data_IF_837699784763
#
_entry.id   IF_837699784763
#
_cell.length_a   1.000
_cell.length_b   1.000
_cell.length_c   1.000
_cell.angle_alpha   90.00
_cell.angle_beta   90.00
_cell.angle_gamma   90.00
#
_symmetry.space_group_name_H-M   'P 1'
#
loop_
_entity.id
_entity.type
_entity.pdbx_description
1 polymer ?
#
# COMPACT_ATOMS: atom_id res chain seq x y z
N UNK A 1 -11.11 40.13 4.99
CA UNK A 1 -10.94 39.03 5.27
C UNK A 1 -10.80 38.22 4.31
N UNK A 2 -9.58 37.90 4.40
CA UNK A 2 -9.75 36.03 3.65
C UNK A 2 -9.26 35.01 4.02
N UNK A 3 -10.58 34.40 4.51
CA UNK A 3 -10.65 32.72 4.61
C UNK A 3 -10.07 31.80 4.28
N UNK A 4 -8.43 31.60 4.67
CA UNK A 4 -7.29 30.37 4.42
C UNK A 4 -8.27 29.22 4.94
N UNK A 5 -8.24 28.30 3.59
CA UNK A 5 -9.03 26.86 3.80
C UNK A 5 -7.36 26.25 4.32
N UNK A 6 -7.15 26.29 5.52
CA UNK A 6 -5.70 25.07 6.26
C UNK A 6 -6.60 23.58 5.87
N UNK A 7 -6.61 23.35 4.97
CA UNK A 7 -6.47 22.00 4.67
C UNK A 7 -5.75 20.77 5.72
N UNK A 8 -5.96 20.95 7.00
CA UNK A 8 -5.77 20.18 7.79
C UNK A 8 -6.11 18.78 7.24
N UNK A 9 -4.97 17.99 6.77
CA UNK A 9 -5.71 16.08 5.94
C UNK A 9 -5.85 15.68 7.33
N UNK A 10 -6.96 15.02 7.65
CA UNK A 10 -7.32 14.29 8.78
C UNK A 10 -6.21 13.08 8.75
N UNK A 11 -5.84 12.92 10.32
CA UNK A 11 -4.97 11.56 10.51
C UNK A 11 -5.68 10.31 10.00
N UNK A 12 -4.53 9.29 9.57
CA UNK A 12 -4.75 7.90 9.24
C UNK A 12 -5.48 7.16 9.88
N UNK A 13 -4.94 7.52 11.57
CA UNK A 13 -5.92 6.95 12.31
C UNK A 13 -7.73 7.21 12.60
N UNK A 14 -7.96 8.34 11.56
CA UNK A 14 -9.37 8.35 11.54
C UNK A 14 -9.95 7.38 10.18
N UNK A 15 -8.54 7.73 9.09
CA UNK A 15 -8.97 6.84 7.93
C UNK A 15 -9.31 5.41 8.52
N UNK A 16 -8.76 4.59 9.41
CA UNK A 16 -9.00 3.21 10.00
C UNK A 16 -10.61 3.05 10.79
N UNK A 17 -11.17 4.55 11.03
CA UNK A 17 -12.61 4.54 12.11
C UNK A 17 -13.73 5.49 11.51
N UNK A 18 -13.78 5.24 9.79
CA UNK A 18 -14.43 5.87 8.83
C UNK A 18 -15.78 4.60 9.20
N UNK A 19 -16.30 4.64 10.07
CA UNK A 19 -17.79 3.76 10.39
C UNK A 19 -17.63 2.14 10.46
N UNK A 20 -18.65 1.74 10.53
CA UNK A 20 -18.42 -0.22 11.14
C UNK A 20 -18.32 -0.81 10.40
N UNK A 21 -16.93 -1.70 10.65
CA UNK A 21 -15.75 -2.46 10.12
C UNK A 21 -16.81 -3.43 8.88
N UNK A 22 -17.73 -3.71 9.96
CA UNK A 22 -18.51 -4.98 9.33
C UNK A 22 -19.58 -4.43 7.66
N UNK A 23 -19.92 -3.31 7.79
CA UNK A 23 -20.50 -2.99 6.48
C UNK A 23 -19.68 -1.72 5.92
N UNK A 24 -18.29 -1.16 6.26
CA UNK A 24 -17.23 -1.01 5.84
C UNK A 24 -16.86 -1.29 4.08
N UNK A 25 -17.27 -0.01 3.17
CA UNK A 25 -16.04 -0.90 2.03
C UNK A 25 -15.33 -1.06 2.14
N UNK A 26 -14.68 -2.22 1.17
CA UNK A 26 -13.33 -2.41 0.84
C UNK A 26 -12.43 -1.48 0.68
N UNK A 27 -12.74 -0.06 -0.13
CA UNK A 27 -11.67 1.25 -0.29
C UNK A 27 -11.97 1.60 1.28
N UNK A 28 -12.63 1.68 1.78
CA UNK A 28 -12.44 2.39 3.14
C UNK A 28 -11.50 1.56 4.12
N UNK A 29 -11.73 0.42 3.91
CA UNK A 29 -10.75 -0.57 4.58
C UNK A 29 -9.28 -0.29 4.43
N UNK A 30 -9.20 -0.18 2.88
CA UNK A 30 -7.67 0.34 2.06
C UNK A 30 -7.64 1.89 2.81
N UNK A 31 -8.07 2.57 3.19
CA UNK A 31 -8.22 3.83 3.87
C UNK A 31 -7.96 5.24 2.28
N UNK A 32 -8.76 4.60 1.40
CA UNK A 32 -9.17 5.69 0.06
C UNK A 32 -10.09 6.48 0.37
N UNK A 33 -10.15 7.39 -0.33
CA UNK A 33 -11.22 8.61 -0.06
C UNK A 33 -12.59 7.64 -0.48
N UNK A 34 -13.40 8.57 0.26
CA UNK A 34 -14.84 7.70 0.15
C UNK A 34 -15.50 8.35 -1.26
N UNK A 35 -15.95 7.69 -1.95
CA UNK A 35 -17.03 8.46 -2.83
C UNK A 35 -18.61 7.54 -2.59
N UNK A 36 -19.48 8.35 -4.11
CA UNK A 36 -20.27 7.31 -3.71
C UNK A 36 -20.80 6.23 -4.13
N UNK A 37 -19.73 5.46 -4.41
CA UNK A 37 -19.62 3.83 -4.97
C UNK A 37 -19.31 3.05 -3.23
N UNK A 38 -18.77 3.96 -2.26
CA UNK A 38 -18.45 3.48 -0.97
C UNK A 38 -19.83 3.24 -0.19
N UNK A 39 -20.75 4.02 -0.39
CA UNK A 39 -22.29 4.14 0.54
C UNK A 39 -23.23 3.50 -0.24
N UNK A 40 -23.01 3.13 -1.49
CA UNK A 40 -23.61 1.70 -1.93
C UNK A 40 -23.24 0.14 -1.80
N UNK A 41 -21.69 0.00 -1.67
CA UNK A 41 -21.04 -0.93 -1.04
C UNK A 41 -21.82 -1.25 0.03
N UNK A 42 -21.52 -0.56 1.16
CA UNK A 42 -21.87 -0.48 2.29
C UNK A 42 -23.53 -0.84 2.48
N UNK A 43 -23.90 0.20 1.86
CA UNK A 43 -25.81 -0.56 1.62
C UNK A 43 -26.12 -1.83 1.49
N UNK A 44 -25.53 -2.63 0.35
CA UNK A 44 -25.35 -3.71 -0.12
C UNK A 44 -24.98 -4.83 0.92
N UNK A 45 -23.93 -4.57 1.68
CA UNK A 45 -23.34 -5.47 2.63
C UNK A 45 -24.46 -5.35 4.05
N UNK A 46 -25.02 -4.45 3.90
CA UNK A 46 -26.55 -3.95 4.92
C UNK A 46 -27.48 -4.99 5.03
N UNK A 47 -27.72 -4.68 3.38
CA UNK A 47 -28.78 -5.49 2.94
C UNK A 47 -28.84 -6.89 2.85
N UNK A 48 -28.14 -7.74 2.50
CA UNK A 48 -27.27 -8.91 3.00
C UNK A 48 -27.13 -9.44 4.19
N UNK A 49 -26.78 -8.69 4.73
CA UNK A 49 -26.84 -8.93 6.74
C UNK A 49 -28.00 -9.01 7.25
N UNK A 50 -29.23 -8.43 6.55
CA UNK A 50 -30.67 -8.42 6.65
C UNK A 50 -31.23 -9.63 6.29
N UNK A 51 -30.63 -10.05 5.24
CA UNK A 51 -31.29 -11.32 4.69
C UNK A 51 -30.85 -12.49 5.49
N UNK A 52 -29.32 -12.69 5.64
CA UNK A 52 -28.74 -13.83 5.95
C UNK A 52 -28.86 -13.83 7.53
N UNK A 53 -28.65 -12.75 8.25
CA UNK A 53 -27.99 -12.54 9.72
C UNK A 53 -27.22 -12.34 10.26
N UNK A 54 -25.91 -13.26 9.05
CA UNK A 54 -24.37 -13.24 9.69
C UNK A 54 -23.69 -12.92 8.35
N UNK A 55 -22.92 -12.40 8.43
CA UNK A 55 -21.92 -12.26 7.27
C UNK A 55 -20.53 -13.25 7.50
N UNK A 56 -19.92 -13.60 6.51
CA UNK A 56 -18.86 -14.25 6.39
C UNK A 56 -17.68 -13.62 7.27
N UNK A 57 -17.54 -12.15 7.26
CA UNK A 57 -16.51 -11.66 7.82
C UNK A 57 -16.96 -11.39 9.51
N UNK A 58 -17.32 -12.11 10.15
CA UNK A 58 -17.87 -11.82 11.50
C UNK A 58 -17.24 -12.71 12.20
N UNK A 59 -16.74 -11.70 13.59
CA UNK A 59 -15.69 -13.01 14.45
C UNK A 59 -14.51 -12.61 14.56
N UNK A 60 -13.96 -11.71 13.82
CA UNK A 60 -12.50 -11.06 14.00
C UNK A 60 -12.83 -10.16 15.00
N UNK A 61 -11.83 -10.46 15.79
CA UNK A 61 -11.85 -8.97 17.35
C UNK A 61 -10.25 -9.00 17.14
N UNK A 62 -9.86 -7.76 18.36
CA UNK A 62 -8.59 -7.18 17.79
C UNK A 62 -8.07 -6.39 17.43
N UNK A 63 -6.99 -5.45 17.46
CA UNK A 63 -6.53 -4.40 16.81
C UNK A 63 -6.23 -4.66 14.87
N UNK A 64 -6.20 -5.57 14.62
CA UNK A 64 -6.19 -6.33 13.40
C UNK A 64 -7.58 -6.62 12.63
N UNK A 65 -8.49 -6.26 13.12
CA UNK A 65 -10.32 -6.76 12.95
C UNK A 65 -10.43 -6.01 11.40
N UNK A 66 -9.99 -5.03 11.05
CA UNK A 66 -10.05 -4.25 9.79
C UNK A 66 -9.41 -5.00 8.44
N UNK A 67 -8.22 -4.99 9.30
CA UNK A 67 -7.51 -5.87 8.23
C UNK A 67 -7.91 -7.79 7.83
N UNK A 68 -8.32 -7.88 9.04
CA UNK A 68 -8.68 -9.46 8.11
C UNK A 68 -10.12 -9.52 7.82
N UNK A 69 -11.20 -8.77 7.79
CA UNK A 69 -11.97 -8.59 7.45
C UNK A 69 -12.12 -8.05 6.21
N UNK A 70 -10.92 -7.11 5.91
CA UNK A 70 -10.86 -6.60 4.09
C UNK A 70 -10.12 -7.31 3.73
N UNK A 71 -9.24 -8.24 3.96
CA UNK A 71 -8.71 -9.37 3.53
C UNK A 71 -9.72 -10.49 3.05
N UNK A 72 -10.63 -10.67 4.28
CA UNK A 72 -11.99 -11.39 3.62
C UNK A 72 -12.68 -10.99 2.58
N UNK A 73 -12.99 -10.26 2.49
CA UNK A 73 -14.02 -9.10 1.46
C UNK A 73 -13.60 -9.58 0.24
N UNK A 74 -12.11 -9.29 0.16
CA UNK A 74 -11.66 -9.42 -0.85
C UNK A 74 -11.61 -10.63 -1.54
N UNK A 75 -11.47 -11.54 -0.76
CA UNK A 75 -11.65 -13.10 -1.04
C UNK A 75 -12.75 -13.40 -1.32
N UNK A 76 -14.17 -13.15 -0.94
CA UNK A 76 -15.09 -13.25 -1.16
C UNK A 76 -15.76 -12.98 -2.71
N UNK A 77 -15.96 -13.36 -3.20
CA UNK A 77 -16.99 -13.31 -4.77
C UNK A 77 -17.91 -13.21 -4.55
N UNK A 78 -19.05 -12.17 -5.01
CA UNK A 78 -20.38 -11.77 -4.90
C UNK A 78 -21.19 -12.92 -4.80
N UNK A 79 -20.65 -13.84 -5.50
CA UNK A 79 -21.62 -15.04 -6.38
C UNK A 79 -21.59 -15.94 -4.52
N UNK A 80 -20.50 -16.06 -4.02
CA UNK A 80 -19.94 -16.49 -2.48
C UNK A 80 -21.27 -16.29 -1.53
N UNK A 81 -21.00 -14.87 -1.63
CA UNK A 81 -21.38 -14.43 -0.46
C UNK A 81 -23.22 -13.90 -0.80
N UNK A 82 -23.93 -13.86 -2.06
CA UNK A 82 -25.47 -14.25 -2.54
C UNK A 82 -25.98 -14.93 -2.71
N UNK A 83 -24.87 -16.17 -2.68
CA UNK A 83 -25.27 -17.82 -2.88
C UNK A 83 -26.90 -17.96 -2.74
N UNK A 84 -27.13 -17.52 -1.14
CA UNK A 84 -28.19 -17.87 -0.58
C UNK A 84 -29.61 -16.50 -0.86
N UNK A 85 -29.53 -15.55 -1.69
CA UNK A 85 -30.13 -14.27 -1.66
C UNK A 85 -30.35 -14.13 -3.10
N UNK A 86 -31.62 -13.45 -3.22
CA UNK A 86 -32.09 -13.66 -4.45
C UNK A 86 -31.55 -12.61 -5.57
N UNK A 87 -31.10 -13.53 -7.51
CA UNK A 87 -30.26 -12.73 -8.03
C UNK A 87 -29.96 -11.32 -8.24
N UNK A 88 -31.15 -10.43 -7.79
CA UNK A 88 -30.93 -8.93 -7.73
C UNK A 88 -29.70 -8.36 -6.65
N UNK A 89 -29.72 -9.11 -5.55
CA UNK A 89 -28.57 -8.91 -4.60
C UNK A 89 -27.35 -8.72 -5.27
N UNK A 90 -27.10 -10.02 -5.82
CA UNK A 90 -25.93 -10.08 -6.57
C UNK A 90 -25.38 -9.23 -7.42
N UNK A 91 -26.18 -8.87 -8.21
CA UNK A 91 -26.21 -8.01 -9.64
C UNK A 91 -26.01 -6.52 -9.01
N UNK A 92 -26.56 -6.83 -8.24
CA UNK A 92 -26.28 -4.99 -7.57
C UNK A 92 -25.04 -4.87 -6.83
N UNK A 93 -24.80 -5.90 -6.23
CA UNK A 93 -23.29 -5.94 -5.57
C UNK A 93 -22.59 -6.09 -6.56
N UNK A 94 -22.53 -6.90 -7.78
CA UNK A 94 -21.89 -6.65 -8.94
C UNK A 94 -21.84 -5.23 -9.49
N UNK A 95 -22.60 -4.50 -9.57
CA UNK A 95 -22.52 -3.20 -10.42
C UNK A 95 -21.91 -2.20 -9.44
N UNK A 96 -22.54 -2.45 -8.22
CA UNK A 96 -21.60 -0.97 -7.42
C UNK A 96 -19.67 -1.75 -7.19
N UNK A 97 -19.89 -2.80 -7.08
CA UNK A 97 -18.02 -3.11 -7.00
C UNK A 97 -17.58 -2.27 -8.28
N UNK A 98 -18.12 -2.70 -9.68
CA UNK A 98 -17.50 -2.51 -10.59
C UNK A 98 -17.32 -1.52 -11.30
N UNK A 99 -17.88 -0.17 -10.67
CA UNK A 99 -17.51 1.16 -10.83
C UNK A 99 -16.81 2.15 -10.53
N UNK A 100 -16.13 3.00 -11.46
CA UNK A 100 -15.36 3.92 -11.20
C UNK A 100 -15.27 5.07 -9.84
N UNK A 101 -14.49 5.51 -9.69
CA UNK A 101 -14.10 6.28 -8.36
C UNK A 101 -15.20 8.04 -8.61
N UNK A 102 -15.10 8.05 -9.75
CA UNK A 102 -15.63 9.55 -10.24
C UNK A 102 -17.27 9.17 -10.72
N UNK A 103 -17.42 7.96 -11.16
CA UNK A 103 -18.87 7.40 -11.64
C UNK A 103 -19.83 7.78 -11.08
N UNK A 104 -20.92 8.72 -11.60
CA UNK A 104 -22.27 8.80 -11.25
C UNK A 104 -22.92 7.31 -11.06
N UNK A 105 -23.48 7.16 -10.08
CA UNK A 105 -24.36 5.73 -9.97
C UNK A 105 -25.75 6.03 -10.84
N UNK A 106 -26.02 5.24 -11.25
CA UNK A 106 -27.37 5.17 -12.51
C UNK A 106 -28.54 4.85 -11.33
N UNK A 107 -28.64 5.58 -10.24
CA UNK A 107 -29.50 5.04 -8.84
C UNK A 107 -31.08 4.26 -9.98
N UNK A 108 -31.53 4.95 -10.64
CA UNK A 108 -32.66 3.85 -11.28
C UNK A 108 -32.48 2.99 -11.58
N UNK A 109 -31.82 2.57 -12.32
CA UNK A 109 -31.01 0.99 -12.82
C UNK A 109 -31.10 0.48 -11.40
N UNK A 110 -30.27 0.88 -10.36
CA UNK A 110 -30.25 0.05 -9.22
C UNK A 110 -31.44 -0.39 -8.68
N UNK A 111 -32.71 0.90 -8.10
CA UNK A 111 -33.38 0.44 -7.61
C UNK A 111 -34.74 -0.15 -9.08
N UNK A 112 -34.54 -0.60 -10.16
CA UNK A 112 -35.56 -1.41 -11.31
C UNK A 112 -34.67 -2.32 -10.95
N UNK A 113 -33.77 -2.81 -10.27
CA UNK A 113 -33.62 -4.55 -10.12
C UNK A 113 -34.28 -5.44 -8.38
N UNK A 114 -34.59 -4.46 -8.15
CA UNK A 114 -35.44 -4.77 -6.99
C UNK A 114 -36.93 -4.77 -6.79
N UNK A 115 -37.64 -3.60 -8.26
CA UNK A 115 -38.83 -3.70 -8.60
C UNK A 115 -39.40 -4.63 -9.07
N UNK A 116 -38.94 -6.03 -9.43
CA UNK A 116 -39.14 -7.16 -9.95
C UNK A 116 -39.23 -8.04 -9.23
N UNK A 117 -38.85 -7.95 -7.88
CA UNK A 117 -38.49 -8.91 -6.76
C UNK A 117 -39.75 -8.63 -5.38
N UNK A 118 -39.66 -7.29 -5.58
CA UNK A 118 -40.96 -6.58 -4.66
C UNK A 118 -42.12 -6.94 -5.33
N UNK A 119 -42.41 -6.91 -6.25
CA UNK A 119 -43.84 -7.40 -7.29
C UNK A 119 -44.79 -8.52 -6.52
N UNK A 120 -43.95 -9.71 -5.66
CA UNK A 120 -45.02 -10.40 -5.41
C UNK A 120 -45.11 -10.26 -3.39
N UNK A 121 -44.96 -8.94 -2.97
CA UNK A 121 -44.87 -8.67 -1.05
C UNK A 121 -46.04 -7.30 -1.84
N UNK A 122 -46.40 -7.07 -2.14
CA UNK A 122 -47.36 -5.89 -2.39
C UNK A 122 -48.53 -5.80 -1.21
N UNK A 123 -49.15 -6.90 -1.03
CA UNK A 123 -49.94 -6.95 0.05
C UNK A 123 -49.46 -7.28 1.77
N UNK A 124 -47.83 -7.15 1.51
CA UNK A 124 -47.83 -7.17 3.37
C UNK A 124 -46.92 -5.97 3.31
N UNK A 125 -47.54 -4.50 3.09
CA UNK A 125 -46.52 -3.21 3.80
C UNK A 125 -47.26 -2.94 5.21
N UNK A 126 -46.75 -3.65 6.41
CA UNK A 126 -47.07 -2.70 7.87
C UNK A 126 -46.22 -2.06 8.12
N UNK A 127 -45.85 -0.62 7.44
CA UNK A 127 -44.95 0.30 8.18
C UNK A 127 -46.17 1.61 7.29
N UNK A 128 -46.72 2.28 8.03
CA UNK A 128 -47.32 3.60 7.92
C UNK A 128 -46.29 4.39 8.37
N UNK A 129 -45.95 4.81 7.15
CA UNK A 129 -44.64 5.99 7.30
C UNK A 129 -45.62 7.58 7.14
N UNK A 130 -46.86 7.57 7.38
CA UNK A 130 -47.33 9.29 7.68
C UNK A 130 -46.27 10.34 8.48
N UNK A 131 -44.96 10.09 8.69
CA UNK A 131 -44.08 11.32 9.24
C UNK A 131 -43.16 11.75 8.21
N UNK A 132 -42.80 11.09 7.04
CA UNK A 132 -41.45 11.09 6.33
C UNK A 132 -41.66 11.84 4.44
N UNK A 133 -43.30 12.51 4.28
CA UNK A 133 -43.18 13.27 3.09
C UNK A 133 -43.40 14.67 3.55
N UNK A 134 -42.23 15.18 3.58
CA UNK A 134 -41.91 16.60 3.41
C UNK A 134 -40.23 16.79 2.84
N UNK A 135 -39.60 16.14 2.25
CA UNK A 135 -38.61 17.24 1.21
C UNK A 135 -38.54 16.28 -0.40
N UNK A 136 -39.21 16.98 -1.20
CA UNK A 136 -39.02 16.53 -2.58
C UNK A 136 -40.08 17.12 -3.61
N UNK A 137 -39.85 18.43 -4.34
CA UNK A 137 -40.47 18.65 -5.45
C UNK A 137 -39.48 19.54 -6.25
N UNK A 138 -39.72 18.90 -7.36
CA UNK A 138 -39.38 19.59 -8.58
C UNK A 138 -38.88 18.69 -9.72
N UNK A 139 -39.56 17.87 -10.65
CA UNK A 139 -40.20 18.26 -11.87
C UNK A 139 -39.12 18.09 -13.01
N UNK A 140 -39.77 17.11 -14.25
CA UNK A 140 -39.50 17.23 -15.50
C UNK A 140 -39.03 16.74 -15.92
N UNK A 141 -38.10 15.93 -17.18
CA UNK A 141 -39.43 14.98 -18.05
C UNK A 141 -38.77 15.17 -19.34
N UNK A 142 -39.09 13.59 -19.27
CA UNK A 142 -38.55 13.00 -20.83
C UNK A 142 -38.50 13.00 -22.33
N UNK A 143 -38.37 12.51 -23.38
CA UNK A 143 -37.50 11.69 -24.16
C UNK A 143 -36.95 11.59 -25.17
N UNK A 144 -36.10 10.76 -25.74
CA UNK A 144 -36.15 9.60 -26.52
C UNK A 144 -35.12 8.92 -26.81
N UNK A 145 -35.08 7.55 -27.62
CA UNK A 145 -34.22 6.75 -28.30
C UNK A 145 -32.94 6.76 -28.60
N UNK A 146 -32.95 5.41 -28.11
CA UNK A 146 -31.76 4.35 -29.21
C UNK A 146 -30.63 4.58 -29.60
N UNK A 147 -29.62 4.03 -29.59
CA UNK A 147 -28.50 3.37 -30.27
C UNK A 147 -27.69 2.40 -30.03
N UNK A 148 -27.64 1.42 -30.48
CA UNK A 148 -26.87 0.60 -30.33
C UNK A 148 -25.31 0.74 -30.58
N UNK A 149 -24.27 -0.41 -29.91
CA UNK A 149 -22.87 -0.07 -30.03
C UNK A 149 -21.86 -0.74 -28.75
N UNK A 150 -22.08 -1.90 -29.15
CA UNK A 150 -21.34 -2.70 -28.45
C UNK A 150 -19.82 -2.50 -28.40
N UNK A 151 -19.10 -1.58 -27.29
CA UNK A 151 -17.89 -1.42 -27.26
C UNK A 151 -17.18 -2.46 -25.43
N UNK A 152 -15.83 -3.55 -25.68
CA UNK A 152 -15.75 -4.36 -25.20
C UNK A 152 -15.26 -4.05 -23.69
N UNK A 153 -16.40 -3.91 -22.54
CA UNK A 153 -16.00 -3.95 -21.15
C UNK A 153 -14.61 -4.64 -21.07
N UNK A 154 -13.59 -3.76 -20.64
CA UNK A 154 -12.32 -3.99 -20.03
C UNK A 154 -13.02 -4.67 -18.94
N UNK A 155 -12.84 -6.30 -18.82
CA UNK A 155 -13.16 -7.27 -17.62
C UNK A 155 -12.03 -6.50 -16.68
N UNK A 156 -12.04 -6.23 -15.85
CA UNK A 156 -11.03 -6.18 -14.39
C UNK A 156 -11.49 -7.33 -13.52
N UNK A 157 -11.08 -8.38 -14.42
CA UNK A 157 -10.45 -9.92 -13.90
C UNK A 157 -9.44 -9.39 -13.37
N UNK A 158 -9.23 -10.00 -11.64
CA UNK A 158 -8.27 -10.01 -10.71
C UNK A 158 -7.27 -11.01 -11.26
N UNK A 159 -6.01 -10.86 -11.89
CA UNK A 159 -5.34 -11.37 -12.82
C UNK A 159 -4.76 -12.23 -11.46
N UNK A 160 -4.37 -13.44 -11.97
CA UNK A 160 -3.77 -14.65 -10.83
C UNK A 160 -2.85 -13.41 -10.02
N UNK A 161 -2.50 -14.08 -8.58
CA UNK A 161 -1.07 -13.36 -7.42
C UNK A 161 -0.29 -13.80 -8.24
N UNK A 162 0.25 -12.07 -8.99
CA UNK A 162 1.97 -12.50 -9.73
C UNK A 162 2.50 -11.30 -8.16
N UNK A 163 3.86 -11.67 -8.02
CA UNK A 163 4.38 -11.31 -7.09
C UNK A 163 5.65 -10.74 -8.34
N UNK A 164 5.97 -9.51 -8.07
CA UNK A 164 7.19 -8.96 -9.13
C UNK A 164 8.11 -7.96 -8.39
N UNK A 165 9.30 -7.66 -8.81
CA UNK A 165 10.12 -6.96 -8.51
C UNK A 165 9.52 -5.20 -8.68
N UNK A 166 9.89 -4.31 -7.60
CA UNK A 166 9.08 -2.97 -7.61
C UNK A 166 10.68 -2.14 -7.31
N UNK A 167 11.11 -1.59 -8.64
CA UNK A 167 12.24 -0.68 -8.54
C UNK A 167 11.83 0.47 -8.09
N UNK A 168 12.43 1.55 -7.90
CA UNK A 168 12.61 2.95 -7.77
C UNK A 168 13.43 3.73 -7.73
N UNK A 169 13.47 4.41 -9.36
CA UNK A 169 14.84 5.21 -9.52
C UNK A 169 14.33 6.21 -9.77
N UNK A 170 15.92 7.11 -8.81
CA UNK A 170 16.17 8.39 -8.90
C UNK A 170 16.97 9.11 -9.48
N UNK A 171 17.20 10.48 -10.11
CA UNK A 171 17.81 10.88 -11.04
C UNK A 171 19.08 11.43 -9.97
N UNK A 172 20.30 11.22 -9.89
CA UNK A 172 21.72 11.83 -9.50
C UNK A 172 22.65 12.15 -10.38
N UNK A 173 23.62 12.82 -9.84
CA UNK A 173 25.10 12.80 -10.47
C UNK A 173 25.58 11.49 -10.52
N UNK A 174 25.90 11.89 -12.40
CA UNK A 174 27.03 10.32 -12.72
C UNK A 174 27.79 9.93 -11.76
N UNK A 175 27.48 8.19 -11.37
CA UNK A 175 28.01 7.60 -10.03
C UNK A 175 28.05 6.21 -10.21
N UNK A 176 28.88 5.74 -9.79
CA UNK A 176 29.48 3.53 -9.77
C UNK A 176 28.70 3.20 -8.96
N UNK A 177 27.32 2.28 -9.86
CA UNK A 177 26.15 1.36 -9.44
C UNK A 177 26.40 0.01 -9.56
N UNK A 178 26.55 -0.74 -8.71
CA UNK A 178 26.83 -2.21 -8.87
C UNK A 178 25.30 -2.94 -8.52
N UNK A 179 24.96 -3.77 -9.25
CA UNK A 179 23.42 -4.83 -7.94
C UNK A 179 24.09 -6.05 -8.62
N UNK A 180 23.60 -6.94 -7.69
CA UNK A 180 23.63 -8.20 -7.28
C UNK A 180 22.49 -9.00 -7.23
N UNK A 181 21.73 -10.20 -8.23
CA UNK A 181 20.77 -10.58 -7.70
C UNK A 181 20.15 -12.14 -7.53
N UNK A 182 19.54 -12.67 -7.37
CA UNK A 182 19.99 -14.33 -7.10
C UNK A 182 21.07 -14.72 -6.33
N UNK A 183 21.76 -14.04 -5.42
CA UNK A 183 22.43 -14.41 -4.43
C UNK A 183 21.87 -15.37 -3.26
N UNK A 184 23.10 -16.15 -3.63
CA UNK A 184 22.43 -16.92 -2.60
C UNK A 184 23.24 -16.74 -1.18
N UNK A 185 22.93 -17.53 0.42
CA UNK A 185 23.64 -17.03 1.36
C UNK A 185 24.95 -17.62 1.45
N UNK A 186 25.74 -18.58 0.32
CA UNK A 186 27.22 -18.98 0.73
C UNK A 186 27.70 -18.04 -0.31
N UNK A 187 27.20 -16.94 -0.82
CA UNK A 187 27.98 -15.94 -2.03
C UNK A 187 27.93 -14.59 -1.68
N UNK A 188 26.94 -14.31 -0.51
CA UNK A 188 26.63 -12.97 -0.25
C UNK A 188 27.96 -12.24 0.27
N UNK A 189 28.40 -12.74 1.15
CA UNK A 189 29.75 -11.91 1.88
C UNK A 189 30.96 -11.69 0.37
N UNK A 190 31.10 -12.61 -0.18
CA UNK A 190 32.32 -12.56 -1.39
C UNK A 190 31.72 -11.21 -1.96
N UNK A 191 30.61 -11.28 -2.53
CA UNK A 191 30.06 -9.67 -3.23
C UNK A 191 30.06 -8.74 -2.81
N UNK A 192 29.59 -8.27 -1.17
CA UNK A 192 29.89 -7.35 -0.64
C UNK A 192 31.44 -6.97 -0.32
N UNK A 193 32.21 -7.85 -0.07
CA UNK A 193 33.67 -7.77 0.56
C UNK A 193 34.56 -7.26 -1.09
N UNK A 194 34.09 -7.56 -2.18
CA UNK A 194 34.84 -7.31 -3.28
C UNK A 194 33.73 -5.64 -3.80
N UNK A 195 32.85 -5.59 -3.60
CA UNK A 195 31.80 -4.30 -3.49
C UNK A 195 32.93 -3.37 -2.69
N UNK A 196 33.31 -3.47 -1.77
CA UNK A 196 34.14 -2.80 -0.02
C UNK A 196 35.61 -2.48 -0.75
N UNK A 197 36.24 -3.23 -1.51
CA UNK A 197 37.30 -3.30 -2.16
C UNK A 197 37.55 -2.12 -3.47
N UNK A 198 36.46 -2.12 -3.94
CA UNK A 198 35.86 -1.42 -5.10
C UNK A 198 35.17 0.02 -4.55
N UNK A 199 35.43 0.18 -3.69
CA UNK A 199 35.03 1.81 -2.97
C UNK A 199 33.34 1.68 -2.94
N UNK A 200 32.51 0.85 -3.02
CA UNK A 200 31.05 0.65 -3.47
C UNK A 200 30.92 0.31 -1.70
N UNK A 201 29.82 1.03 -1.29
CA UNK A 201 28.70 0.99 -0.43
C UNK A 201 27.69 0.25 -0.56
N UNK A 202 27.24 -0.75 0.35
CA UNK A 202 25.69 -1.30 0.32
C UNK A 202 24.72 -0.31 0.74
N UNK A 203 23.64 0.30 -0.83
CA UNK A 203 22.35 1.26 -0.70
C UNK A 203 21.21 0.82 0.18
N UNK A 204 20.72 -0.52 -0.90
CA UNK A 204 19.78 -1.46 -0.64
C UNK A 204 19.87 -2.59 -0.85
N UNK A 205 19.11 -3.76 -0.32
CA UNK A 205 19.05 -5.11 -0.09
C UNK A 205 17.47 -5.17 -0.16
N UNK A 206 17.23 -5.90 -0.98
CA UNK A 206 16.08 -6.65 -1.10
C UNK A 206 16.05 -8.74 -1.28
N UNK A 207 15.27 -9.26 -0.92
CA UNK A 207 15.26 -10.54 -0.97
C UNK A 207 13.87 -10.99 -1.37
N UNK A 208 13.84 -11.93 -2.36
CA UNK A 208 12.86 -12.97 -2.99
C UNK A 208 13.02 -14.49 -3.01
N UNK A 209 12.46 -15.32 -2.54
CA UNK A 209 12.49 -16.91 -2.87
C UNK A 209 13.67 -17.14 -1.89
N UNK A 210 14.08 -16.97 -0.96
CA UNK A 210 15.07 -17.24 -0.32
C UNK A 210 16.09 -16.28 -1.26
N UNK A 211 16.18 -16.14 -1.92
CA UNK A 211 17.57 -15.18 -2.86
C UNK A 211 18.14 -13.69 -2.11
N UNK A 212 18.94 -13.26 -2.50
CA UNK A 212 19.25 -11.77 -1.95
C UNK A 212 19.59 -10.73 -3.37
N UNK A 213 18.97 -9.97 -3.33
CA UNK A 213 19.18 -8.83 -4.35
C UNK A 213 20.22 -7.32 -3.60
N UNK A 214 21.31 -7.22 -4.00
CA UNK A 214 21.74 -6.33 -3.02
C UNK A 214 22.34 -5.37 -4.47
N UNK A 215 22.28 -3.99 -3.63
CA UNK A 215 22.63 -2.65 -4.63
C UNK A 215 23.37 -1.66 -4.02
N UNK A 216 24.60 -1.64 -4.51
CA UNK A 216 26.33 -1.19 -3.80
C UNK A 216 26.28 0.29 -4.85
N UNK A 217 26.72 1.34 -4.54
CA UNK A 217 27.02 2.64 -4.62
C UNK A 217 28.15 3.40 -4.06
N UNK A 218 28.59 4.55 -5.34
CA UNK A 218 29.28 5.17 -4.75
C UNK A 218 29.40 6.55 -4.22
N UNK A 219 27.95 7.01 -4.15
CA UNK A 219 27.08 7.97 -3.96
C UNK A 219 26.38 8.47 -2.61
N UNK A 220 26.69 7.46 -1.78
CA UNK A 220 25.80 6.99 -0.35
C UNK A 220 26.59 7.78 0.74
N UNK A 221 27.67 8.59 0.46
CA UNK A 221 28.15 8.96 1.66
C UNK A 221 28.36 8.35 2.95
N UNK A 222 28.51 7.22 3.17
CA UNK A 222 28.95 6.61 4.30
C UNK A 222 30.24 6.44 4.18
N UNK A 223 30.91 6.52 5.04
CA UNK A 223 32.44 5.96 6.02
C UNK A 223 32.84 4.94 6.20
N UNK A 224 31.80 3.89 7.04
CA UNK A 224 31.93 2.56 7.23
C UNK A 224 30.98 1.93 7.22
N UNK A 225 31.00 0.56 6.92
CA UNK A 225 29.85 -0.27 7.20
C UNK A 225 29.76 -1.48 7.34
N UNK A 226 29.08 -1.97 8.43
CA UNK A 226 28.90 -3.74 8.63
C UNK A 226 27.75 -3.71 8.22
N UNK A 227 27.38 -5.57 8.35
CA UNK A 227 26.08 -6.38 8.26
C UNK A 227 26.63 -7.60 8.79
N UNK A 228 25.00 -7.98 9.49
CA UNK A 228 25.06 -9.17 10.10
C UNK A 228 23.87 -10.06 9.66
N UNK A 229 24.17 -11.08 9.15
CA UNK A 229 23.14 -11.97 8.54
C UNK A 229 22.85 -13.21 10.26
N UNK A 230 21.26 -12.80 10.28
CA UNK A 230 20.98 -13.82 10.91
C UNK A 230 19.55 -14.59 11.08
N UNK A 231 19.53 -15.87 11.80
CA UNK A 231 18.40 -16.68 11.20
C UNK A 231 17.16 -15.53 11.81
N UNK A 232 17.67 -14.57 13.14
CA UNK A 232 16.40 -14.14 13.80
C UNK A 232 16.36 -12.88 13.16
N UNK A 233 14.98 -12.17 12.66
CA UNK A 233 13.99 -10.95 12.18
C UNK A 233 14.80 -9.79 13.31
N UNK A 234 15.82 -9.29 13.10
CA UNK A 234 16.55 -8.34 13.52
C UNK A 234 17.05 -8.46 15.03
N UNK A 235 18.30 -8.85 14.78
CA UNK A 235 19.43 -9.39 16.14
C UNK A 235 19.22 -8.34 17.39
N UNK A 236 18.27 -8.24 18.31
CA UNK A 236 18.63 -7.02 19.01
C UNK A 236 19.89 -6.60 20.05
N UNK A 237 20.48 -7.80 20.06
CA UNK A 237 21.83 -7.67 20.97
C UNK A 237 23.14 -6.97 19.76
N UNK A 238 22.87 -8.00 19.00
CA UNK A 238 23.89 -6.89 17.60
C UNK A 238 23.62 -5.69 17.38
N UNK A 239 22.65 -4.96 17.09
CA UNK A 239 21.91 -4.08 16.69
C UNK A 239 22.68 -3.12 17.57
N UNK A 240 22.16 -3.92 18.82
CA UNK A 240 22.01 -2.73 20.09
C UNK A 240 23.83 -2.28 20.27
N UNK A 241 25.05 -3.16 20.25
CA UNK A 241 26.08 -3.05 20.41
C UNK A 241 26.73 -2.17 19.01
N UNK A 242 26.08 -2.54 17.83
CA UNK A 242 26.51 -1.42 16.27
C UNK A 242 26.02 0.01 16.71
N UNK A 243 24.45 0.20 17.70
CA UNK A 243 24.49 1.94 17.77
C UNK A 243 25.53 2.26 18.88
N UNK A 244 25.82 1.36 19.82
CA UNK A 244 27.14 1.94 21.06
C UNK A 244 28.46 2.52 19.85
N UNK A 245 28.49 1.96 18.93
CA UNK A 245 29.34 2.18 17.82
C UNK A 245 29.49 3.14 16.68
N UNK A 246 28.11 3.70 17.01
CA UNK A 246 27.45 4.87 15.84
C UNK A 246 27.32 4.36 14.52
N UNK A 247 27.07 2.73 14.43
CA UNK A 247 26.34 2.43 13.23
C UNK A 247 24.96 2.84 13.56
N UNK A 248 24.46 3.03 11.73
CA UNK A 248 22.78 3.01 11.97
C UNK A 248 22.20 2.11 11.17
N UNK A 249 21.25 1.57 11.10
CA UNK A 249 20.68 0.88 9.94
C UNK A 249 20.36 1.75 9.11
N UNK A 250 21.39 1.20 7.77
CA UNK A 250 20.54 2.46 6.53
C UNK A 250 19.72 1.01 5.55
N UNK A 251 20.23 0.03 5.75
CA UNK A 251 19.26 -1.13 4.58
C UNK A 251 19.13 -2.21 5.22
N UNK A 252 18.17 -3.44 5.04
CA UNK A 252 17.60 -4.22 5.95
C UNK A 252 16.81 -5.22 4.95
N UNK A 253 16.74 -6.46 4.57
CA UNK A 253 16.10 -7.33 4.00
C UNK A 253 15.97 -8.49 4.83
N UNK A 254 14.82 -9.12 4.77
CA UNK A 254 14.34 -10.51 4.97
C UNK A 254 13.68 -11.30 4.11
N UNK A 255 14.06 -12.60 4.34
CA UNK A 255 13.74 -13.77 3.29
C UNK A 255 12.20 -14.45 4.09
N UNK A 256 11.66 -15.48 3.54
CA UNK A 256 10.52 -15.68 3.89
C UNK A 256 10.90 -17.07 4.79
N UNK A 257 12.10 -17.83 4.67
CA UNK A 257 12.58 -18.88 6.12
C UNK A 257 13.00 -17.78 7.21
N UNK A 258 12.83 -16.50 7.34
CA UNK A 258 12.67 -15.62 8.39
C UNK A 258 14.57 -15.58 9.05
N UNK A 259 15.23 -15.66 8.08
CA UNK A 259 16.60 -15.07 7.96
C UNK A 259 16.44 -13.81 7.68
N UNK A 260 17.03 -13.02 8.48
CA UNK A 260 17.85 -11.23 7.76
C UNK A 260 18.97 -10.97 7.50
N UNK A 261 18.99 -9.74 6.63
CA UNK A 261 20.36 -9.37 6.64
C UNK A 261 20.49 -7.95 6.54
N UNK A 262 20.81 -7.26 7.87
CA UNK A 262 20.94 -6.17 8.45
C UNK A 262 21.76 -5.72 8.21
N UNK A 263 22.11 -4.08 7.45
CA UNK A 263 23.40 -3.44 7.25
C UNK A 263 23.10 -2.06 8.04
N UNK A 264 24.11 -1.78 8.57
CA UNK A 264 24.72 -0.44 9.54
C UNK A 264 25.68 0.04 8.84
N UNK A 265 25.48 1.84 8.03
CA UNK A 265 26.76 2.45 7.94
C UNK A 265 26.62 3.22 8.98
N UNK A 266 28.06 3.83 8.86
CA UNK A 266 28.17 5.34 9.43
C UNK A 266 28.57 6.06 8.45
N UNK A 267 28.39 7.75 8.98
CA UNK A 267 28.70 8.52 8.23
C UNK A 267 26.93 9.50 7.67
N UNK A 268 26.06 9.10 8.43
CA UNK A 268 24.75 9.20 8.05
C UNK A 268 24.45 10.78 8.84
N UNK A 269 23.54 10.98 8.53
CA UNK A 269 22.95 12.76 9.68
C UNK A 269 22.11 12.07 10.63
N UNK A 270 21.94 10.86 11.03
CA UNK A 270 20.69 10.43 11.82
C UNK A 270 21.59 10.60 13.62
N UNK A 271 20.82 10.93 14.65
CA UNK A 271 21.20 11.07 15.62
C UNK A 271 20.62 10.09 16.71
N UNK A 272 18.98 9.15 16.33
CA UNK A 272 18.88 8.44 17.57
C UNK A 272 17.65 7.34 16.41
N UNK A 273 18.11 6.36 16.73
CA UNK A 273 17.25 5.43 15.75
C UNK A 273 15.92 4.39 16.40
N UNK A 274 15.28 3.98 16.22
CA UNK A 274 14.31 3.14 16.81
C UNK A 274 13.85 2.31 15.66
N UNK A 275 13.39 0.56 15.97
CA UNK A 275 12.97 0.05 15.22
C UNK A 275 11.74 -0.58 16.10
N UNK A 276 10.83 -1.04 14.82
CA UNK A 276 9.83 -2.00 15.57
C UNK A 276 9.49 -3.33 14.56
N UNK A 277 9.71 -4.46 15.37
CA UNK A 277 8.79 -5.69 14.45
C UNK A 277 7.74 -5.86 14.87
N UNK A 278 6.59 -6.43 13.92
CA UNK A 278 5.30 -6.62 14.39
C UNK A 278 4.62 -7.61 12.52
N UNK A 279 3.76 -8.53 13.39
CA UNK A 279 3.25 -9.17 11.98
C UNK A 279 2.28 -8.58 11.13
N UNK A 280 1.77 -6.72 12.04
CA UNK A 280 0.84 -6.12 11.12
C UNK A 280 1.99 -4.61 10.95
N UNK A 281 1.10 -4.52 9.78
CA UNK A 281 2.05 -3.09 9.65
C UNK A 281 1.72 -1.83 11.04
N UNK A 282 2.43 -1.39 11.36
CA UNK A 282 2.59 -0.57 13.13
C UNK A 282 2.15 0.38 12.34
N UNK A 283 1.39 0.89 12.26
CA UNK A 283 0.58 2.30 11.65
C UNK A 283 0.54 3.37 13.22
N UNK A 284 0.22 3.19 14.13
CA UNK A 284 -0.12 3.64 15.58
C UNK A 284 1.16 3.74 15.86
N UNK A 285 2.09 3.06 15.88
CA UNK A 285 3.39 3.44 16.49
C UNK A 285 4.34 4.23 15.36
N UNK A 286 4.08 4.49 14.02
CA UNK A 286 4.54 5.28 13.55
C UNK A 286 3.68 6.26 13.17
N UNK A 287 3.00 6.50 13.70
CA UNK A 287 2.08 8.05 13.82
C UNK A 287 2.88 8.57 15.43
N UNK A 288 2.63 7.87 16.29
CA UNK A 288 3.39 8.25 17.56
C UNK A 288 5.06 8.98 16.91
N UNK A 289 5.48 7.93 16.86
CA UNK A 289 6.80 8.15 16.05
C UNK A 289 7.24 9.66 15.24
N UNK A 290 6.37 9.85 14.50
CA UNK A 290 5.91 10.89 13.71
C UNK A 290 6.25 12.26 14.44
N UNK A 291 4.95 12.05 15.62
CA UNK A 291 4.97 13.15 16.71
C UNK A 291 6.12 13.56 17.60
N UNK A 292 7.03 12.49 17.88
CA UNK A 292 8.16 12.38 18.09
C UNK A 292 9.37 13.16 17.92
N UNK A 293 9.18 13.40 16.22
CA UNK A 293 10.10 13.82 15.34
C UNK A 293 11.22 12.73 15.07
N UNK A 294 10.85 11.89 15.20
CA UNK A 294 11.53 10.46 14.16
C UNK A 294 10.72 10.43 12.81
N UNK A 295 11.82 10.10 11.73
CA UNK A 295 11.40 9.52 10.70
C UNK A 295 11.46 8.35 9.93
N UNK A 296 10.31 7.93 9.38
CA UNK A 296 10.77 6.36 8.50
C UNK A 296 12.28 6.67 7.79
N UNK A 297 13.37 5.61 7.99
CA UNK A 297 14.25 5.37 7.05
C UNK A 297 14.00 4.53 6.18
N UNK A 298 13.98 3.22 6.47
CA UNK A 298 13.85 2.14 6.30
C UNK A 298 13.27 1.27 6.48
N UNK A 299 12.75 0.32 5.74
CA UNK A 299 11.60 -0.78 5.81
C UNK A 299 11.53 -2.10 5.21
N UNK A 300 11.22 -3.12 6.20
CA UNK A 300 11.44 -4.35 5.35
C UNK A 300 10.50 -5.60 5.95
N UNK A 301 10.19 -6.46 4.99
CA UNK A 301 9.45 -7.74 5.85
C UNK A 301 10.19 -8.90 5.32
N UNK A 302 10.06 -10.36 6.31
CA UNK A 302 10.26 -11.27 6.39
C UNK A 302 9.20 -11.95 6.43
N UNK A 303 8.72 -12.64 5.13
CA UNK A 303 7.57 -13.66 5.22
C UNK A 303 6.24 -12.49 5.46
N UNK A 304 5.40 -12.73 6.11
CA UNK A 304 4.32 -11.87 7.24
C UNK A 304 4.68 -10.78 8.33
N UNK A 305 5.90 -10.67 8.44
CA UNK A 305 6.38 -9.68 9.59
C UNK A 305 6.80 -8.52 8.88
N UNK A 306 6.51 -7.39 9.44
CA UNK A 306 7.43 -6.02 9.31
C UNK A 306 8.43 -5.71 10.14
N UNK A 307 9.34 -5.36 9.77
CA UNK A 307 10.25 -4.55 9.87
C UNK A 307 10.80 -2.98 9.85
N UNK A 308 10.49 -1.93 10.48
CA UNK A 308 10.12 -0.58 10.40
C UNK A 308 11.28 0.10 10.98
N UNK A 309 12.17 0.68 10.27
CA UNK A 309 13.09 1.59 11.38
C UNK A 309 12.88 2.72 11.11
N UNK A 310 13.14 3.94 12.01
CA UNK A 310 13.01 4.98 12.25
C UNK A 310 13.82 5.52 12.61
N UNK A 311 13.99 7.00 12.27
CA UNK A 311 15.52 7.78 12.54
C UNK A 311 15.32 9.32 12.87
N UNK A 312 16.06 10.14 13.82
CA UNK A 312 16.06 11.23 13.89
C UNK A 312 17.01 11.62 12.40
N UNK A 313 16.33 13.15 12.57
CA UNK A 313 17.66 13.78 11.54
C UNK A 313 17.85 13.54 10.24
N UNK A 314 16.78 12.74 9.58
CA UNK A 314 16.90 11.87 8.43
C UNK A 314 16.81 13.12 7.37
N UNK A 315 16.55 14.69 7.28
CA UNK A 315 16.42 15.64 6.51
C UNK A 315 15.25 15.58 5.82
N UNK A 316 14.06 15.00 6.40
CA UNK A 316 12.89 15.24 6.40
C UNK A 316 12.00 15.76 6.64
N UNK A 317 10.63 16.54 5.83
CA UNK A 317 10.29 17.94 6.69
C UNK A 317 9.01 16.99 6.73
N UNK A 318 8.05 16.29 5.87
CA UNK A 318 6.70 15.65 5.71
C UNK A 318 7.09 13.98 5.21
N UNK A 319 6.22 13.33 5.97
CA UNK A 319 6.18 11.96 5.68
C UNK A 319 4.65 11.27 5.25
N UNK A 320 4.41 10.33 4.33
CA UNK A 320 2.96 9.77 4.49
C UNK A 320 3.94 8.21 4.23
N UNK A 321 2.39 7.03 4.58
CA UNK A 321 2.59 5.56 4.37
C UNK A 321 1.37 5.75 3.28
N UNK A 322 1.27 5.05 2.26
CA UNK A 322 0.36 4.73 1.42
C UNK A 322 0.30 3.20 1.23
N UNK A 323 -0.50 2.57 1.87
CA UNK A 323 -0.77 0.99 1.98
C UNK A 323 -2.18 0.12 1.51
N UNK A 324 -1.36 -0.75 0.36
CA UNK A 324 -2.06 -1.35 -0.08
C UNK A 324 -2.08 -2.92 -0.23
N UNK A 325 -3.49 -3.52 -0.98
CA UNK A 325 -3.03 -4.84 -0.59
C UNK A 325 -2.52 -5.19 -2.63
N UNK A 326 -2.44 -3.89 -2.87
CA UNK A 326 -2.20 -3.95 -4.52
C UNK A 326 -1.09 -3.10 -4.83
N UNK A 327 -0.58 -2.71 -5.73
CA UNK A 327 0.37 -1.55 -6.23
C UNK A 327 -0.71 0.00 -6.17
N UNK A 328 -0.31 0.60 -5.46
CA UNK A 328 -1.00 2.07 -5.37
C UNK A 328 -0.84 2.81 -6.18
N UNK A 329 -0.87 2.47 -7.44
CA UNK A 329 0.00 4.12 -8.61
C UNK A 329 -0.62 4.81 -8.13
N UNK A 330 -2.17 5.00 -8.22
CA UNK A 330 -2.87 6.59 -8.08
C UNK A 330 -2.71 7.41 -6.52
N UNK A 331 -2.14 6.74 -5.86
CA UNK A 331 -1.68 7.44 -4.63
C UNK A 331 -0.37 8.22 -4.84
N UNK A 332 0.41 7.18 -5.23
CA UNK A 332 1.81 7.32 -5.75
C UNK A 332 1.99 8.55 -6.22
N UNK A 333 1.14 9.27 -8.11
CA UNK A 333 1.20 10.23 -9.02
C UNK A 333 0.40 11.04 -8.17
N UNK A 334 -0.73 11.06 -7.66
CA UNK A 334 -0.95 12.05 -6.85
C UNK A 334 -0.03 12.84 -5.55
N UNK A 335 0.69 11.71 -4.96
CA UNK A 335 1.53 12.64 -4.25
C UNK A 335 2.83 12.61 -5.25
N UNK A 336 3.29 12.87 -5.71
CA UNK A 336 4.43 12.56 -6.73
C UNK A 336 4.18 14.40 -7.41
N UNK A 337 2.83 14.96 -7.72
CA UNK A 337 2.37 15.79 -7.72
C UNK A 337 2.31 17.00 -7.02
N UNK A 338 2.66 16.40 -5.51
CA UNK A 338 2.60 17.41 -4.80
C UNK A 338 4.22 17.60 -3.76
N UNK A 339 5.00 17.04 -4.47
CA UNK A 339 6.11 17.39 -4.09
C UNK A 339 6.90 15.74 -3.51
N UNK A 340 6.21 14.91 -3.09
CA UNK A 340 6.51 13.54 -2.36
C UNK A 340 7.11 12.55 -3.21
N UNK A 341 8.27 12.11 -2.48
CA UNK A 341 8.98 11.11 -3.26
C UNK A 341 8.80 9.87 -2.68
N UNK A 342 8.79 8.59 -3.28
CA UNK A 342 9.05 7.68 -2.39
C UNK A 342 10.61 7.33 -1.89
N UNK A 343 10.81 7.06 -0.56
CA UNK A 343 12.14 6.98 -0.02
C UNK A 343 12.32 5.60 0.90
N UNK A 344 11.09 4.58 0.79
CA UNK A 344 11.12 3.16 1.38
C UNK A 344 10.21 2.25 0.92
N UNK A 345 10.59 1.64 0.53
CA UNK A 345 9.24 0.32 -0.38
C UNK A 345 9.56 -0.93 0.58
N UNK A 346 8.42 -1.50 0.78
CA UNK A 346 8.65 -2.86 1.73
C UNK A 346 7.11 -4.03 1.33
N UNK A 347 7.42 -4.77 0.71
CA UNK A 347 6.18 -5.51 0.01
C UNK A 347 6.24 -7.01 1.04
N UNK A 348 4.98 -7.50 1.10
CA UNK A 348 4.66 -8.93 1.42
C UNK A 348 3.91 -9.52 0.22
N UNK A 349 3.31 -10.76 0.66
CA UNK A 349 2.60 -11.55 -0.43
C UNK A 349 1.15 -11.15 -0.44
N UNK A 350 0.84 -10.70 0.68
CA UNK A 350 -0.72 -9.64 0.66
C UNK A 350 -0.59 -8.17 0.49
N UNK A 351 0.85 -7.68 0.92
CA UNK A 351 0.34 -6.01 0.95
C UNK A 351 1.69 -5.14 0.48
N UNK A 352 1.73 -4.03 -0.03
CA UNK A 352 2.60 -3.26 -0.57
C UNK A 352 2.78 -1.66 0.09
N UNK A 353 4.15 -1.45 0.71
CA UNK A 353 4.00 -0.46 1.85
C UNK A 353 4.80 0.68 1.56
N UNK A 354 4.45 1.45 1.19
CA UNK A 354 5.35 3.11 0.39
C UNK A 354 5.16 3.97 1.12
N UNK A 355 6.21 4.24 1.68
CA UNK A 355 6.78 5.56 2.55
C UNK A 355 7.39 6.48 1.69
N UNK A 356 6.33 7.75 1.74
CA UNK A 356 6.83 8.90 0.70
C UNK A 356 6.83 9.83 1.35
N UNK A 357 8.19 10.58 1.07
CA UNK A 357 8.61 11.75 2.11
C UNK A 357 9.03 12.98 1.40
N UNK A 358 8.77 14.46 1.78
CA UNK A 358 9.48 15.58 1.47
C UNK A 358 11.06 15.73 2.11
N UNK A 359 11.36 15.83 1.55
CA UNK A 359 12.88 16.36 1.96
C UNK A 359 13.04 17.97 2.46
N UNK A 360 13.38 18.33 3.38
CA UNK A 360 13.84 19.72 4.26
C UNK A 360 14.40 20.27 3.37
N UNK A 361 15.48 20.12 2.69
CA UNK A 361 16.36 21.24 1.97
C UNK A 361 15.71 20.85 0.24
N UNK A 362 15.37 21.49 -0.18
CA UNK A 362 14.56 21.62 -1.75
C UNK A 362 15.98 20.96 -2.23
N UNK A 363 15.94 19.92 -2.72
CA UNK A 363 16.91 18.90 -3.55
C UNK A 363 16.33 19.64 -5.39
N UNK A 364 17.41 19.71 -6.18
CA UNK A 364 17.11 19.84 -7.98
C UNK A 364 15.74 18.84 -8.00
N UNK A 365 15.25 19.28 -8.44
CA UNK A 365 14.10 18.11 -9.00
C UNK A 365 14.54 16.66 -9.45
N UNK A 366 14.25 15.97 -8.51
CA UNK A 366 14.56 14.70 -8.55
C UNK A 366 13.48 14.14 -9.36
N UNK A 367 13.45 13.90 -11.00
CA UNK A 367 12.35 12.66 -11.60
C UNK A 367 12.75 11.63 -10.70
N UNK A 368 11.65 11.00 -10.47
CA UNK A 368 11.66 9.48 -9.87
C UNK A 368 10.43 9.03 -10.56
N UNK A 369 11.11 7.40 -11.18
CA UNK A 369 10.06 6.57 -12.14
C UNK A 369 10.47 5.36 -11.35
N UNK A 370 8.97 4.31 -11.05
CA UNK A 370 8.91 3.32 -10.46
C UNK A 370 8.73 2.47 -12.04
N UNK A 371 8.93 1.07 -11.63
CA UNK A 371 9.50 -0.08 -12.41
C UNK A 371 9.39 -1.21 -11.74
N UNK A 372 8.36 -1.76 -12.49
CA UNK A 372 7.58 -3.18 -12.29
C UNK A 372 7.51 -4.09 -13.29
N UNK A 373 8.65 -5.58 -12.81
CA UNK A 373 8.48 -6.40 -13.42
C UNK A 373 8.84 -7.68 -12.33
N UNK A 374 8.52 -8.71 -13.71
CA UNK A 374 8.23 -9.83 -12.96
C UNK A 374 9.99 -10.48 -12.67
N UNK A 375 10.73 -10.47 -13.29
CA UNK A 375 12.13 -10.45 -13.32
C UNK A 375 12.53 -9.79 -12.52
N UNK A 376 14.09 -9.39 -12.65
CA UNK A 376 14.83 -8.81 -11.90
C UNK A 376 15.32 -7.29 -13.33
N UNK A 377 14.99 -6.69 -13.05
CA UNK A 377 15.35 -5.64 -14.45
C UNK A 377 16.60 -5.23 -15.11
N UNK A 378 17.30 -6.47 -15.49
CA UNK A 378 18.75 -6.27 -15.64
C UNK A 378 18.91 -5.56 -17.16
N UNK A 379 18.02 -5.15 -17.60
CA UNK A 379 18.52 -4.38 -18.84
C UNK A 379 17.78 -2.83 -18.69
N UNK A 380 16.88 -3.36 -18.69
CA UNK A 380 16.02 -1.39 -18.01
C UNK A 380 17.25 -0.59 -16.75
N UNK A 381 17.46 -1.46 -15.88
CA UNK A 381 18.97 -0.52 -15.15
C UNK A 381 19.82 -0.21 -16.00
N UNK A 382 20.83 -0.65 -16.96
CA UNK A 382 21.64 -0.35 -17.82
C UNK A 382 21.16 1.00 -19.13
N UNK A 383 20.03 0.99 -19.24
CA UNK A 383 19.65 1.56 -19.98
C UNK A 383 19.12 3.16 -18.71
N UNK A 384 18.61 2.59 -18.17
CA UNK A 384 18.35 4.23 -16.91
C UNK A 384 19.92 4.72 -16.26
N UNK A 385 20.62 4.30 -16.31
CA UNK A 385 21.85 4.46 -15.79
C UNK A 385 22.29 5.19 -17.63
N UNK A 386 22.11 5.20 -18.56
CA UNK A 386 22.58 6.20 -19.50
C UNK A 386 21.73 7.70 -19.28
N UNK A 387 20.46 7.13 -18.38
CA UNK A 387 19.86 8.70 -18.05
C UNK A 387 20.12 9.27 -16.74
N UNK A 388 21.06 8.58 -16.23
CA UNK A 388 21.31 9.38 -14.44
C UNK A 388 20.39 8.86 -14.22
N UNK A 389 19.39 8.03 -14.27
CA UNK A 389 18.81 7.31 -13.34
C UNK A 389 19.08 5.99 -12.43
N UNK A 390 19.43 6.30 -11.30
CA UNK A 390 19.79 5.04 -10.21
C UNK A 390 18.79 4.57 -9.35
N UNK A 391 19.07 3.14 -9.20
CA UNK A 391 17.63 2.43 -8.18
C UNK A 391 18.55 2.84 -6.28
N UNK A 392 17.11 3.46 -6.39
CA UNK A 392 17.29 4.20 -4.89
C UNK A 392 16.69 3.10 -4.24
N UNK A 393 15.69 2.22 -4.17
CA UNK A 393 14.64 1.37 -3.29
C UNK A 393 14.32 0.40 -4.55
N UNK A 394 14.60 -0.85 -3.72
CA UNK A 394 13.92 -2.21 -4.47
C UNK A 394 13.23 -2.76 -3.01
N UNK A 395 11.46 -3.84 -3.68
CA UNK A 395 11.31 -4.86 -2.85
C UNK A 395 10.68 -5.38 -3.65
N UNK A 396 10.62 -6.74 -3.61
CA UNK A 396 9.81 -8.06 -4.33
C UNK A 396 8.21 -8.65 -3.46
N UNK A 397 6.99 -8.55 -3.88
CA UNK A 397 5.86 -8.71 -3.60
C UNK A 397 4.66 -8.48 -4.36
N UNK A 398 3.39 -8.64 -4.09
CA UNK A 398 2.32 -8.34 -4.83
C UNK A 398 2.16 -7.21 -5.40
N UNK A 399 1.70 -7.36 -6.49
CA UNK A 399 1.65 -5.61 -7.77
C UNK A 399 0.46 -6.10 -8.04
N UNK A 400 -0.14 -6.93 -8.58
CA UNK A 400 -1.42 -6.79 -9.71
C UNK A 400 -2.52 -6.14 -9.43
N UNK A 401 -2.78 -4.81 -10.41
CA UNK A 401 -3.88 -4.52 -10.42
C UNK A 401 -5.15 -5.35 -10.85
#
# INVERSE_FOLDING_TARGET
MKCTWDLKWPNISDIFKRGTVRYASVHAHLGRTGSRRDDLESLAYTLIFLLRGKLPWQGYNGENKGFLVCKKKMATSAETLCGLCPPPFQQFLEMVTNMKFDEEPNYLKLISLFDNSIGAIASLRPIRTDGAAKVGQKRGRVPVELVDGEQPKKKVRLGSPATQWISVYNTRSSMKQRYHYNVMDSRLDQHIDKGKEDGLYVSCVASSANMWAIVMDAGTGFTSQVYERSSVFLHKEWIMEQWDKNYYITSLAGTCNGNALVVMSQGVPYTQQSYKVSDVFPFKWINKKWKEGFSVTSMTTAGSRWGIVMSRNAGYSSQVVELDFLYPSEGIHRRWETGYRITSTAATEDQAAFILSVPKKKSPDVAQETLRTSVFPTYQVKDKWLKNLYIASICYGRTVS
#
